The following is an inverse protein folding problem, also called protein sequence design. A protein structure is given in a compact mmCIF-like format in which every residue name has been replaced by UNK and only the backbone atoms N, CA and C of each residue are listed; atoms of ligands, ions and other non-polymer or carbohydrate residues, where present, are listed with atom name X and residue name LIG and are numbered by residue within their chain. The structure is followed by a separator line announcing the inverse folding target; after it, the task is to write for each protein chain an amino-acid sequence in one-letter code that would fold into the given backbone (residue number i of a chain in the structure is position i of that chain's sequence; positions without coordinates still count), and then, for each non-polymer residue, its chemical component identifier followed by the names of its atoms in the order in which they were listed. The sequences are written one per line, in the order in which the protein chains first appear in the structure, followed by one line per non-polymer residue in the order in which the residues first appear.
data_IF_501336287837
#
_entry.id   IF_501336287837
#
_cell.length_a   1.000
_cell.length_b   1.000
_cell.length_c   1.000
_cell.angle_alpha   90.00
_cell.angle_beta   90.00
_cell.angle_gamma   90.00
#
_symmetry.space_group_name_H-M   'P 1'
#
loop_
_entity.id
_entity.type
_entity.pdbx_description
1 polymer ?
#
# COMPACT_ATOMS: atom_id res chain seq x y z
N UNK A 1 -7.88 -16.55 -7.06
CA UNK A 1 -6.95 -15.07 -6.59
C UNK A 1 -6.41 -14.64 -7.46
N UNK A 2 -6.35 -13.51 -6.99
CA UNK A 2 -5.89 -12.35 -8.36
C UNK A 2 -4.55 -11.69 -7.81
N UNK A 3 -2.69 -12.54 -8.31
CA UNK A 3 -1.93 -11.57 -7.79
C UNK A 3 -1.41 -10.53 -8.34
N UNK A 4 -1.68 -9.39 -7.38
CA UNK A 4 -1.29 -8.28 -7.58
C UNK A 4 0.61 -7.86 -7.62
N UNK A 5 1.43 -8.66 -7.24
CA UNK A 5 2.64 -8.70 -7.54
C UNK A 5 3.36 -9.27 -8.56
N UNK A 6 2.25 -9.84 -9.42
CA UNK A 6 3.06 -10.80 -10.39
C UNK A 6 4.08 -9.58 -10.95
N UNK A 7 5.67 -10.72 -11.45
CA UNK A 7 6.52 -9.61 -12.39
C UNK A 7 6.12 -9.20 -13.87
N UNK A 8 5.03 -9.94 -14.30
CA UNK A 8 3.93 -9.03 -15.41
C UNK A 8 3.43 -7.71 -15.10
N UNK A 9 3.03 -7.76 -14.13
CA UNK A 9 2.13 -6.58 -13.81
C UNK A 9 2.83 -5.28 -13.17
N UNK A 10 4.48 -5.64 -12.59
CA UNK A 10 4.88 -4.79 -11.86
C UNK A 10 5.62 -3.70 -12.88
N UNK A 11 5.90 -4.52 -14.15
CA UNK A 11 6.47 -3.06 -15.31
C UNK A 11 5.63 -3.31 -16.61
N UNK A 12 4.75 -1.86 -16.88
CA UNK A 12 4.33 -1.86 -17.98
C UNK A 12 5.07 -2.55 -19.44
N UNK A 13 4.83 -2.40 -20.45
CA UNK A 13 5.46 -2.91 -21.58
C UNK A 13 5.90 -1.91 -22.24
N UNK A 14 7.44 -1.33 -22.91
CA UNK A 14 7.79 -0.32 -23.46
C UNK A 14 6.98 0.47 -24.46
N UNK A 15 6.53 1.39 -24.62
CA UNK A 15 5.78 2.01 -24.99
C UNK A 15 4.25 1.78 -24.82
N UNK A 16 3.85 1.09 -23.79
CA UNK A 16 2.37 1.10 -22.95
C UNK A 16 2.33 2.99 -22.78
N UNK A 17 0.56 3.58 -22.69
CA UNK A 17 0.37 4.45 -21.42
C UNK A 17 0.82 4.18 -19.98
N UNK A 18 1.72 5.82 -19.43
CA UNK A 18 1.85 5.06 -18.43
C UNK A 18 0.43 4.92 -17.24
N UNK A 19 -0.42 4.97 -17.17
CA UNK A 19 -1.81 4.29 -16.38
C UNK A 19 -1.08 2.47 -16.51
N UNK A 20 -0.93 1.95 -17.44
CA UNK A 20 -0.98 0.75 -18.10
C UNK A 20 0.18 0.21 -16.91
N UNK A 21 1.02 1.60 -16.00
CA UNK A 21 2.27 0.56 -15.69
C UNK A 21 2.40 0.58 -13.56
N UNK A 22 2.79 0.16 -13.02
CA UNK A 22 2.42 -0.05 -11.06
C UNK A 22 3.19 1.64 -11.48
N UNK A 23 2.74 2.52 -10.15
CA UNK A 23 3.59 3.42 -9.41
C UNK A 23 4.36 3.04 -8.94
N UNK A 24 5.71 3.39 -8.09
CA UNK A 24 6.55 2.68 -7.52
C UNK A 24 5.98 2.65 -5.83
N UNK A 25 6.41 2.08 -4.95
CA UNK A 25 5.43 2.49 -3.24
C UNK A 25 6.81 2.34 -2.56
N UNK A 26 6.81 2.60 -1.38
CA UNK A 26 7.12 1.73 -0.26
C UNK A 26 6.62 0.91 0.55
N UNK A 27 6.84 0.15 1.19
CA UNK A 27 5.62 -1.41 1.17
C UNK A 27 6.42 -1.50 2.57
N UNK A 28 5.34 -1.75 3.88
CA UNK A 28 5.53 -2.94 4.54
C UNK A 28 4.93 -4.12 4.61
N UNK A 29 5.70 -4.91 4.84
CA UNK A 29 5.47 -6.74 4.49
C UNK A 29 5.67 -7.33 5.92
N UNK A 30 4.33 -8.15 6.07
CA UNK A 30 3.99 -8.47 7.45
C UNK A 30 4.31 -10.42 7.19
N UNK A 31 4.87 -10.65 5.76
CA UNK A 31 4.96 -12.08 5.22
C UNK A 31 5.75 -13.12 6.97
N UNK A 32 6.41 -12.08 7.48
CA UNK A 32 7.19 -13.11 8.50
C UNK A 32 6.62 -12.97 9.74
N UNK A 33 5.54 -12.53 9.69
CA UNK A 33 4.78 -12.15 10.99
C UNK A 33 3.40 -12.96 11.13
N UNK A 34 3.49 -14.49 11.42
CA UNK A 34 2.58 -15.76 11.26
C UNK A 34 1.10 -15.33 11.91
N UNK A 35 1.67 -14.15 12.93
CA UNK A 35 0.04 -13.76 14.05
C UNK A 35 -0.71 -13.07 12.95
N UNK A 36 0.00 -12.15 12.06
CA UNK A 36 -0.63 -11.17 11.05
C UNK A 36 -1.09 -12.01 9.89
N UNK A 37 -0.51 -12.78 9.46
CA UNK A 37 -0.89 -13.62 8.44
C UNK A 37 -2.24 -14.62 8.31
N UNK A 38 -2.13 -14.95 10.10
CA UNK A 38 -3.33 -15.94 10.78
C UNK A 38 -4.38 -15.03 10.91
N UNK A 39 -4.31 -13.63 11.67
CA UNK A 39 -5.17 -12.63 11.02
C UNK A 39 -6.33 -12.47 9.59
N UNK A 40 -5.09 -12.77 8.71
CA UNK A 40 -5.77 -12.25 7.66
C UNK A 40 -6.45 -13.39 6.55
N UNK A 41 -5.94 -14.75 6.77
CA UNK A 41 -6.34 -16.03 6.30
C UNK A 41 -8.32 -16.07 6.75
N UNK A 42 -8.27 -15.93 8.38
CA UNK A 42 -9.30 -15.39 8.96
C UNK A 42 -10.10 -14.64 7.87
N UNK A 43 -9.63 -13.80 7.92
CA UNK A 43 -10.85 -12.51 7.13
C UNK A 43 -10.96 -12.87 5.98
N UNK A 44 -10.35 -13.22 5.06
CA UNK A 44 -10.38 -13.87 3.69
C UNK A 44 -11.62 -14.85 3.77
N UNK A 45 -11.57 -15.78 4.85
CA UNK A 45 -12.55 -16.81 4.70
C UNK A 45 -13.87 -16.51 4.82
N UNK A 46 -14.11 -15.38 5.31
CA UNK A 46 -15.51 -14.58 5.46
C UNK A 46 -15.73 -13.66 4.15
N UNK A 47 -14.28 -13.23 3.97
CA UNK A 47 -14.64 -12.21 2.44
C UNK A 47 -14.71 -13.51 0.93
N UNK A 48 -14.34 -14.20 0.81
CA UNK A 48 -14.44 -15.55 0.12
C UNK A 48 -15.68 -15.62 0.07
N UNK A 49 -16.58 -15.53 1.08
CA UNK A 49 -18.38 -16.06 0.69
C UNK A 49 -18.97 -15.42 -0.22
N UNK A 50 -18.11 -13.72 -0.27
CA UNK A 50 -19.20 -12.61 -1.41
C UNK A 50 -18.19 -11.94 -2.51
N UNK A 51 -17.84 -13.37 -3.53
CA UNK A 51 -16.81 -13.30 -4.88
C UNK A 51 -17.32 -11.95 -5.27
N UNK A 52 -19.04 -12.04 -5.63
CA UNK A 52 -19.43 -10.90 -6.41
C UNK A 52 -19.13 -9.22 -6.36
N UNK A 53 -18.69 -9.42 -4.66
CA UNK A 53 -18.76 -7.71 -3.91
C UNK A 53 -17.22 -7.57 -3.96
N UNK A 54 -16.80 -8.17 -3.33
CA UNK A 54 -14.80 -8.16 -3.07
C UNK A 54 -13.98 -9.18 -3.89
N UNK A 55 -12.72 -8.94 -3.99
CA UNK A 55 -11.97 -9.76 -4.34
C UNK A 55 -10.99 -9.89 -3.33
N UNK A 56 -10.45 -11.23 -2.37
CA UNK A 56 -9.24 -11.02 -1.06
C UNK A 56 -8.31 -10.84 -1.64
N UNK A 57 -7.35 -10.23 -1.21
CA UNK A 57 -5.96 -10.00 -1.15
C UNK A 57 -4.83 -11.67 -0.28
N UNK A 58 -4.11 -12.07 -1.07
CA UNK A 58 -3.32 -13.39 -1.29
C UNK A 58 -2.12 -13.07 0.01
N UNK A 59 -1.74 -13.28 0.27
CA UNK A 59 -0.71 -13.42 1.43
C UNK A 59 0.22 -13.26 0.94
N UNK A 60 0.64 -13.40 -0.43
CA UNK A 60 1.87 -12.94 -0.71
C UNK A 60 1.84 -11.08 -1.41
N UNK A 61 0.34 -11.02 -1.62
CA UNK A 61 0.11 -9.52 -1.56
C UNK A 61 -0.08 -8.53 -0.44
N UNK A 62 0.13 -9.64 0.66
CA UNK A 62 -0.22 -8.56 1.91
C UNK A 62 0.38 -7.68 2.37
N UNK A 63 0.48 -5.85 2.29
CA UNK A 63 0.88 -4.74 2.75
C UNK A 63 -0.06 -3.55 3.27
N UNK A 64 1.11 -3.56 4.04
CA UNK A 64 0.98 -1.79 4.52
C UNK A 64 1.41 -0.60 3.34
N UNK A 65 0.56 0.12 2.69
CA UNK A 65 1.22 1.16 1.62
C UNK A 65 2.02 2.31 2.43
N UNK A 66 3.61 2.66 3.04
CA UNK A 66 3.96 3.67 3.77
C UNK A 66 4.04 4.86 2.85
N UNK A 67 4.34 4.83 1.40
CA UNK A 67 4.30 5.98 0.79
C UNK A 67 4.14 5.94 -0.74
N UNK A 68 3.71 6.49 -1.57
CA UNK A 68 3.58 6.44 -3.00
C UNK A 68 4.35 7.50 -3.65
N UNK A 69 5.28 6.50 -4.62
CA UNK A 69 5.96 7.81 -5.53
C UNK A 69 5.26 7.63 -7.06
N UNK A 70 5.48 9.06 -7.49
CA UNK A 70 4.55 10.09 -8.38
C UNK A 70 5.84 8.56 -9.86
N UNK A 71 4.59 8.36 -10.25
CA UNK A 71 5.38 7.77 -11.59
C UNK A 71 6.85 7.75 -12.34
N UNK A 72 6.87 9.63 -12.47
CA UNK A 72 8.14 10.47 -12.89
C UNK A 72 8.74 11.63 -11.41
N UNK A 73 9.92 11.50 -12.20
CA UNK A 73 10.87 12.53 -10.90
C UNK A 73 10.67 14.15 -11.66
N UNK A 74 11.50 14.60 -11.18
CA UNK A 74 11.13 16.33 -11.49
C UNK A 74 11.75 16.79 -13.01
N UNK A 75 12.24 16.06 -13.34
CA UNK A 75 12.82 16.37 -14.49
C UNK A 75 12.07 15.87 -15.65
N UNK A 76 10.77 15.17 -15.42
CA UNK A 76 9.76 14.52 -15.97
C UNK A 76 10.69 12.95 -16.87
N UNK A 77 11.48 12.47 -16.30
CA UNK A 77 11.65 10.97 -16.42
C UNK A 77 11.01 10.08 -15.48
N UNK A 78 10.96 8.91 -16.63
CA UNK A 78 10.12 7.80 -15.53
C UNK A 78 10.93 6.94 -15.01
N UNK A 79 10.31 7.33 -13.55
CA UNK A 79 11.10 6.15 -12.26
C UNK A 79 11.17 4.45 -12.80
N UNK A 80 13.13 4.78 -12.94
CA UNK A 80 13.45 2.80 -12.74
C UNK A 80 13.97 2.75 -11.81
N UNK A 81 14.65 1.12 -12.26
CA UNK A 81 15.32 0.31 -10.93
C UNK A 81 16.90 0.98 -10.57
N UNK A 82 17.28 1.75 -11.21
CA UNK A 82 18.31 2.47 -11.34
C UNK A 82 18.13 3.47 -9.88
N UNK A 83 16.76 4.54 -10.41
CA UNK A 83 16.38 5.64 -9.75
C UNK A 83 16.29 5.04 -7.82
N UNK A 84 15.31 3.53 -8.40
CA UNK A 84 14.74 3.18 -7.35
C UNK A 84 15.89 2.71 -6.13
N UNK A 85 17.19 2.18 -6.73
CA UNK A 85 18.08 1.79 -5.86
C UNK A 85 18.86 2.10 -5.38
N UNK A 86 18.98 3.76 -5.63
CA UNK A 86 19.59 4.63 -5.47
C UNK A 86 18.66 5.14 -3.91
N UNK A 87 17.07 5.23 -4.59
CA UNK A 87 16.67 5.73 -3.62
C UNK A 87 16.26 4.68 -2.28
N UNK A 88 16.49 3.39 -2.59
CA UNK A 88 16.80 2.12 -1.55
C UNK A 88 17.97 2.76 -0.23
N UNK A 89 18.81 2.66 -0.79
CA UNK A 89 20.26 3.41 -0.03
C UNK A 89 19.98 4.69 1.00
N UNK A 90 19.76 5.87 0.31
CA UNK A 90 18.96 6.67 0.91
C UNK A 90 18.12 7.05 1.94
N UNK A 91 17.09 5.88 1.47
CA UNK A 91 15.66 5.40 2.64
C UNK A 91 16.27 4.92 4.00
N UNK A 92 17.45 4.41 3.81
CA UNK A 92 18.03 3.07 4.38
C UNK A 92 18.72 4.03 5.61
N UNK A 93 19.76 4.99 5.34
CA UNK A 93 20.32 6.26 5.70
C UNK A 93 19.11 7.21 6.77
N UNK A 94 17.97 7.54 6.23
CA UNK A 94 17.09 8.02 6.49
C UNK A 94 16.50 7.73 8.14
N UNK A 95 16.87 5.71 7.97
CA UNK A 95 15.69 5.20 8.73
C UNK A 95 16.67 4.71 9.85
N UNK A 96 17.99 4.66 9.51
CA UNK A 96 18.79 4.36 10.78
C UNK A 96 18.54 4.96 12.46
N UNK A 97 18.07 5.34 12.34
CA UNK A 97 17.90 6.65 13.24
C UNK A 97 16.18 6.31 13.95
N UNK A 98 15.03 5.67 13.26
CA UNK A 98 14.30 5.10 13.79
C UNK A 98 14.17 3.97 14.39
N UNK A 99 13.46 4.50 15.91
CA UNK A 99 13.61 3.62 16.88
C UNK A 99 12.56 2.35 16.37
N UNK A 100 12.67 1.45 16.93
CA UNK A 100 11.53 0.23 16.34
C UNK A 100 9.73 0.86 17.11
N UNK A 101 9.38 0.24 16.63
CA UNK A 101 7.69 0.80 17.37
C UNK A 101 6.42 -0.53 16.95
N UNK A 102 5.82 -0.61 18.27
CA UNK A 102 5.13 -1.82 17.87
C UNK A 102 3.67 -1.10 17.10
N UNK A 103 2.97 -1.96 17.04
CA UNK A 103 1.74 -1.58 16.56
C UNK A 103 0.36 -2.60 16.52
N UNK A 104 -0.64 -2.28 16.82
CA UNK A 104 -1.67 -3.38 16.98
C UNK A 104 -2.80 -3.15 15.79
N UNK A 105 -3.14 -4.26 14.97
CA UNK A 105 -3.72 -4.35 13.84
C UNK A 105 -5.43 -4.52 14.29
N UNK A 106 -6.04 -3.01 14.21
CA UNK A 106 -7.88 -2.92 14.18
C UNK A 106 -8.79 -4.33 13.87
N UNK A 107 -10.11 -4.19 14.09
CA UNK A 107 -11.08 -4.58 13.08
C UNK A 107 -10.95 -4.31 12.11
N UNK A 108 -11.43 -5.03 11.03
CA UNK A 108 -11.90 -5.22 9.67
C UNK A 108 -12.77 -4.00 9.72
N UNK A 109 -12.90 -3.45 9.01
CA UNK A 109 -14.12 -2.50 8.07
C UNK A 109 -14.22 -2.40 6.90
N UNK A 110 -15.23 -1.84 6.09
CA UNK A 110 -15.41 -1.64 4.98
C UNK A 110 -15.00 -0.13 5.21
N UNK A 111 -14.15 0.19 3.31
CA UNK A 111 -14.20 1.66 2.96
C UNK A 111 -14.68 1.46 1.64
N UNK A 112 -15.15 2.59 1.01
CA UNK A 112 -15.79 2.68 0.16
C UNK A 112 -15.09 1.80 -1.31
N UNK A 113 -14.28 1.16 -1.74
CA UNK A 113 -13.62 0.65 -2.28
C UNK A 113 -12.76 -0.64 -1.76
N UNK A 114 -12.99 -0.91 -0.74
CA UNK A 114 -11.74 -2.02 -0.15
C UNK A 114 -12.60 -2.44 1.42
N UNK A 115 -12.68 -3.80 1.34
CA UNK A 115 -12.43 -3.78 2.86
C UNK A 115 -10.91 -3.55 3.62
N UNK A 116 -10.81 -3.09 4.82
CA UNK A 116 -9.45 -2.29 5.40
C UNK A 116 -9.50 -2.85 6.73
N UNK A 117 -8.01 -2.82 7.58
CA UNK A 117 -7.82 -2.89 8.44
C UNK A 117 -7.54 -1.60 9.13
N UNK A 118 -7.48 -1.31 10.16
CA UNK A 118 -6.82 -0.12 10.67
C UNK A 118 -5.37 -0.21 11.27
N UNK A 119 -4.18 0.82 11.68
CA UNK A 119 -3.21 0.26 12.33
C UNK A 119 -3.01 1.41 13.39
N UNK A 120 -3.23 1.17 14.30
CA UNK A 120 -2.73 1.79 15.88
C UNK A 120 -1.91 1.51 16.61
N UNK A 121 -1.12 2.48 17.09
CA UNK A 121 -1.06 3.90 17.46
C UNK A 121 -0.65 4.34 16.27
N UNK A 122 -1.19 5.22 15.67
CA UNK A 122 -0.65 6.12 14.38
C UNK A 122 0.69 6.69 14.30
N UNK A 123 0.78 6.97 15.30
CA UNK A 123 2.14 7.86 15.88
C UNK A 123 3.55 7.47 15.09
N UNK A 124 3.75 6.16 15.45
CA UNK A 124 4.40 5.17 15.08
C UNK A 124 5.05 5.32 12.93
N UNK A 125 3.47 4.66 12.47
CA UNK A 125 3.62 4.53 11.11
C UNK A 125 3.67 6.11 10.25
N UNK A 126 3.48 7.23 11.27
CA UNK A 126 2.95 8.44 10.78
C UNK A 126 4.93 8.98 11.02
N UNK A 127 5.05 8.46 11.43
CA UNK A 127 6.79 9.21 11.60
C UNK A 127 7.72 8.13 10.55
N UNK A 128 7.71 7.00 10.40
CA UNK A 128 8.16 6.08 9.61
C UNK A 128 7.44 6.60 7.84
N UNK A 129 6.54 7.13 8.00
CA UNK A 129 6.01 8.26 6.34
C UNK A 129 7.03 9.06 6.63
N UNK A 130 7.05 9.97 7.42
CA UNK A 130 7.81 11.53 7.32
C UNK A 130 9.30 11.15 6.86
N UNK A 131 9.30 9.86 7.52
CA UNK A 131 11.13 9.86 7.13
C UNK A 131 11.24 9.36 5.92
N UNK A 132 10.13 8.14 5.54
CA UNK A 132 10.14 7.70 4.08
C UNK A 132 10.07 9.07 3.02
N UNK A 133 9.15 9.85 3.07
CA UNK A 133 8.78 10.92 2.11
C UNK A 133 10.31 11.87 2.11
N UNK A 134 11.14 11.84 3.20
CA UNK A 134 12.55 12.78 3.58
C UNK A 134 13.44 12.22 2.77
N UNK A 135 13.62 10.92 2.78
CA UNK A 135 14.46 10.10 1.85
C UNK A 135 14.38 10.06 0.46
N UNK A 136 12.64 9.76 0.11
CA UNK A 136 13.13 9.63 -1.47
C UNK A 136 12.77 10.94 -1.91
N UNK A 137 12.66 12.45 -1.11
CA UNK A 137 13.16 13.83 -1.36
C UNK A 137 14.41 13.43 -1.73
N UNK A 138 15.24 13.38 -0.78
CA UNK A 138 17.14 13.31 -0.84
C UNK A 138 17.08 12.50 -2.02
N UNK A 139 16.80 11.54 -2.47
CA UNK A 139 16.93 10.93 -3.76
C UNK A 139 16.55 11.12 -5.25
N UNK A 140 15.67 12.08 -4.92
CA UNK A 140 15.38 13.44 -6.52
C UNK A 140 13.94 12.06 -6.66
N UNK A 141 13.46 11.91 -6.15
CA UNK A 141 11.89 11.30 -6.27
C UNK A 141 10.85 12.62 -6.05
N UNK A 142 9.57 12.05 -6.67
CA UNK A 142 8.55 13.46 -6.43
C UNK A 142 7.26 12.33 -5.95
N UNK A 143 6.30 13.21 -5.29
CA UNK A 143 6.02 12.32 -4.42
C UNK A 143 4.53 13.01 -4.82
N UNK A 144 3.55 12.46 -4.31
CA UNK A 144 2.10 12.93 -4.09
C UNK A 144 2.41 13.92 -2.74
N UNK A 145 1.24 15.23 -2.68
CA UNK A 145 1.43 16.07 -1.75
C UNK A 145 1.44 15.13 -0.25
N UNK A 146 1.91 16.21 0.42
CA UNK A 146 1.63 15.74 2.23
C UNK A 146 0.23 15.69 2.16
N UNK A 147 -0.57 14.50 2.99
CA UNK A 147 -1.55 14.31 3.51
C UNK A 147 -1.53 14.69 5.08
N UNK A 148 -2.80 15.99 5.58
CA UNK A 148 -2.84 16.34 6.62
C UNK A 148 -2.60 15.03 7.82
N UNK A 149 -3.30 14.01 7.69
CA UNK A 149 -3.33 12.55 8.62
C UNK A 149 -2.51 11.85 7.92
N UNK A 150 -1.60 10.81 7.77
CA UNK A 150 -1.15 9.89 7.35
C UNK A 150 -2.17 8.35 8.08
N UNK A 151 -3.39 8.25 7.28
CA UNK A 151 -3.74 6.64 7.69
C UNK A 151 -3.32 5.62 7.25
N UNK A 152 -2.38 4.82 8.33
CA UNK A 152 -1.95 3.21 7.87
C UNK A 152 -3.08 2.30 7.79
N UNK A 153 -2.80 1.40 6.82
CA UNK A 153 -4.22 0.50 7.09
C UNK A 153 -3.53 -0.58 6.45
N UNK A 154 -4.49 -1.57 5.80
CA UNK A 154 -4.11 -2.88 5.38
C UNK A 154 -5.65 -2.99 4.79
N UNK A 155 -5.26 -3.58 3.50
CA UNK A 155 -6.82 -3.81 2.61
C UNK A 155 -6.57 -5.56 2.64
N UNK A 156 -7.98 -5.81 3.19
CA UNK A 156 -8.02 -7.84 3.27
C UNK A 156 -9.12 -8.03 2.04
N UNK A 157 -8.94 -7.16 1.20
CA UNK A 157 -9.67 -7.33 -0.29
C UNK A 157 -10.47 -5.87 -0.66
N UNK A 158 -10.41 -6.00 -2.12
CA UNK A 158 -11.14 -4.73 -2.80
C UNK A 158 -12.03 -5.07 -3.46
N UNK A 159 -13.27 -4.39 -3.46
CA UNK A 159 -14.40 -4.24 -4.34
C UNK A 159 -14.46 -4.46 -5.71
N UNK A 160 -15.38 -5.31 -6.08
CA UNK A 160 -14.98 -5.40 -7.96
C UNK A 160 -15.24 -4.09 -8.90
N UNK A 161 -14.71 -3.98 -9.35
CA UNK A 161 -14.92 -2.59 -10.22
C UNK A 161 -15.68 -2.75 -11.13
N UNK A 162 -16.41 -3.69 -11.59
CA UNK A 162 -17.44 -3.88 -12.36
C UNK A 162 -19.06 -3.09 -11.79
N UNK A 163 -18.75 -3.29 -10.12
CA UNK A 163 -19.82 -2.85 -9.09
C UNK A 163 -19.53 -1.13 -8.17
N UNK A 164 -18.60 -1.16 -8.48
CA UNK A 164 -18.01 0.24 -8.02
C UNK A 164 -18.95 1.37 -8.49
N UNK A 165 -19.58 1.05 -9.60
CA UNK A 165 -20.50 2.03 -10.18
C UNK A 165 -21.84 1.32 -8.92
N UNK A 166 -22.53 0.58 -8.96
CA UNK A 166 -23.34 0.39 -7.96
C UNK A 166 -23.58 0.80 -6.17
N UNK A 167 -21.79 0.54 -5.75
CA UNK A 167 -21.29 1.61 -4.26
C UNK A 167 -21.64 2.47 -4.34
N UNK A 168 -22.33 3.38 -4.69
CA UNK A 168 -23.14 4.98 -4.10
C UNK A 168 -22.78 4.48 -2.19
N UNK A 169 -22.38 5.50 -1.64
CA UNK A 169 -21.68 4.94 -0.12
C UNK A 169 -23.02 4.90 0.34
N UNK A 170 -22.77 3.83 1.36
CA UNK A 170 -23.28 3.40 2.33
C UNK A 170 -22.42 3.99 3.70
N UNK A 171 -22.69 4.62 4.47
CA UNK A 171 -22.43 4.78 5.63
C UNK A 171 -23.15 4.00 6.42
N UNK A 172 -22.61 3.37 7.63
CA UNK A 172 -23.43 2.80 8.60
C UNK A 172 -23.29 3.72 9.82
N UNK A 173 -23.63 4.31 10.56
CA UNK A 173 -23.97 5.28 11.21
C UNK A 173 -24.13 4.20 12.34
N UNK A 174 -22.61 4.28 13.33
CA UNK A 174 -23.22 3.66 14.84
C UNK A 174 -23.01 4.84 16.25
#
# INVERSE_FOLDING_TARGET
MRRFMGPQRLWGSEGAPDEDWARPHVLWLPQHEPQVISYFARLREIVEQYPDVITPIADEDLHMTVQKVNAHNSDGIRVDDGQLAHAAITLQRELDALAPFAIDIGPARASGSAGIVEIWPESGPAELNRRVRAGLLAAGLTLPPPEEHFWPHMSCGYGNPRELHQMGAFALVA
#
